data_IF_846293863954
#
_entry.id   IF_846293863954
#
_cell.length_a   1.000
_cell.length_b   1.000
_cell.length_c   1.000
_cell.angle_alpha   90.00
_cell.angle_beta   90.00
_cell.angle_gamma   90.00
#
_symmetry.space_group_name_H-M   'P 1'
#
loop_
_entity.id
_entity.type
_entity.pdbx_description
1 polymer ?
#
# COMPACT_ATOMS: atom_id res chain seq x y z
N UNK A 1 -5.15 21.98 -5.36
CA UNK A 1 -3.93 20.69 -6.24
C UNK A 1 -4.23 19.79 -5.37
N UNK A 2 -4.10 19.53 -4.06
CA UNK A 2 -3.39 18.34 -2.81
C UNK A 2 -5.15 17.60 -3.06
N UNK A 3 -6.27 17.79 -3.03
CA UNK A 3 -7.41 16.87 -3.18
C UNK A 3 -7.51 15.66 -3.90
N UNK A 4 -7.60 16.55 -5.39
CA UNK A 4 -7.28 15.02 -6.55
C UNK A 4 -6.25 14.29 -6.56
N UNK A 5 -4.86 14.79 -6.12
CA UNK A 5 -3.85 13.64 -5.74
C UNK A 5 -3.90 13.26 -4.71
N UNK A 6 -4.86 13.22 -3.51
CA UNK A 6 -5.07 12.38 -2.54
C UNK A 6 -6.17 11.07 -2.88
N UNK A 7 -6.99 11.60 -3.19
CA UNK A 7 -8.18 10.72 -3.91
C UNK A 7 -7.34 9.64 -4.82
N UNK A 8 -6.46 10.27 -5.77
CA UNK A 8 -5.58 9.54 -6.59
C UNK A 8 -5.08 8.47 -5.88
N UNK A 9 -4.33 8.87 -4.67
CA UNK A 9 -3.34 8.01 -3.65
C UNK A 9 -4.11 7.03 -3.17
N UNK A 10 -5.29 7.58 -2.60
CA UNK A 10 -6.44 6.07 -2.10
C UNK A 10 -7.15 5.46 -2.70
N UNK A 11 -7.24 5.86 -3.90
CA UNK A 11 -7.51 4.73 -5.47
C UNK A 11 -6.36 3.67 -6.17
N UNK A 12 -5.15 4.33 -5.48
CA UNK A 12 -3.92 3.22 -5.97
C UNK A 12 -3.96 2.32 -5.49
N UNK A 13 -3.42 2.97 -3.81
CA UNK A 13 -3.31 1.85 -3.03
C UNK A 13 -4.19 0.92 -2.79
N UNK A 14 -5.97 1.41 -2.80
CA UNK A 14 -6.93 0.30 -2.96
C UNK A 14 -6.75 -0.95 -3.48
N UNK A 15 -6.08 -0.35 -5.23
CA UNK A 15 -5.75 -1.19 -6.62
C UNK A 15 -4.86 -2.15 -6.06
N UNK A 16 -3.66 -1.67 -5.89
CA UNK A 16 -2.38 -2.31 -4.94
C UNK A 16 -2.64 -3.23 -4.55
N UNK A 17 -3.74 -3.18 -3.25
CA UNK A 17 -3.96 -4.48 -2.03
C UNK A 17 -4.90 -5.27 -3.15
N UNK A 18 -5.85 -5.09 -3.59
CA UNK A 18 -6.62 -5.82 -4.63
C UNK A 18 -5.42 -7.05 -5.47
N UNK A 19 -4.41 -5.91 -5.70
CA UNK A 19 -3.47 -7.03 -6.97
C UNK A 19 -2.95 -8.07 -5.95
N UNK A 20 -2.02 -7.27 -4.35
CA UNK A 20 -1.56 -8.05 -4.22
C UNK A 20 -2.41 -9.52 -2.95
N UNK A 21 -3.45 -9.23 -2.65
CA UNK A 21 -4.63 -10.22 -1.89
C UNK A 21 -4.37 -11.10 -3.36
N UNK A 22 -5.00 -11.08 -4.80
CA UNK A 22 -4.78 -11.60 -5.92
C UNK A 22 -3.44 -13.01 -5.94
N UNK A 23 -2.73 -11.88 -5.99
CA UNK A 23 -1.35 -12.62 -6.01
C UNK A 23 -1.01 -13.19 -4.57
N UNK A 24 -2.08 -14.34 -3.55
CA UNK A 24 -1.67 -14.68 -2.12
C UNK A 24 -0.79 -13.96 -0.93
N UNK A 25 -0.86 -12.54 -1.18
CA UNK A 25 -0.24 -11.87 -0.05
C UNK A 25 -1.26 -11.56 0.92
N UNK A 26 -0.67 -12.03 2.08
CA UNK A 26 -1.74 -11.48 3.57
C UNK A 26 -1.42 -9.89 4.17
N UNK A 27 -2.07 -9.04 3.33
CA UNK A 27 -2.37 -7.30 3.87
C UNK A 27 -2.22 -7.61 5.11
N UNK A 28 -1.00 -7.49 5.83
CA UNK A 28 -0.74 -7.18 7.77
C UNK A 28 -1.15 -5.74 7.77
N UNK A 29 -0.90 -4.58 6.87
CA UNK A 29 -1.15 -3.03 7.84
C UNK A 29 -1.11 -2.43 6.49
N UNK A 30 -2.12 -1.14 6.39
CA UNK A 30 -2.20 -0.18 5.57
C UNK A 30 -1.74 0.96 6.23
N UNK A 31 -1.28 1.96 5.58
CA UNK A 31 -1.13 3.53 5.90
C UNK A 31 -0.32 3.55 7.06
N UNK A 32 0.63 2.18 7.11
CA UNK A 32 1.55 2.10 8.61
C UNK A 32 2.25 3.48 8.56
N UNK A 33 2.06 4.04 10.10
CA UNK A 33 3.03 5.27 10.27
C UNK A 33 3.33 4.96 11.79
N UNK A 34 5.02 5.87 11.80
CA UNK A 34 5.47 5.64 13.26
C UNK A 34 6.35 7.14 13.34
N UNK A 35 7.48 6.91 14.42
CA UNK A 35 8.18 8.17 14.52
C UNK A 35 9.17 8.37 13.14
N UNK A 36 9.58 7.01 12.71
CA UNK A 36 10.40 6.97 12.24
C UNK A 36 10.23 7.44 10.41
N UNK A 37 9.00 7.44 10.11
CA UNK A 37 8.27 7.45 8.79
C UNK A 37 7.15 6.74 8.50
N UNK A 38 6.81 6.45 7.40
CA UNK A 38 5.34 5.76 7.11
C UNK A 38 5.40 5.15 5.72
N UNK A 39 4.80 4.15 5.69
CA UNK A 39 4.76 2.77 4.89
C UNK A 39 3.41 2.75 4.10
N UNK A 40 3.29 2.77 3.31
CA UNK A 40 1.72 2.35 2.31
C UNK A 40 1.50 1.19 3.10
N UNK A 41 2.24 0.23 2.29
CA UNK A 41 1.64 -1.31 2.85
C UNK A 41 2.76 -1.82 2.96
N UNK A 42 1.87 -3.10 4.00
CA UNK A 42 2.77 -4.37 4.74
C UNK A 42 2.09 -5.15 4.78
N UNK A 43 3.11 -6.44 3.57
CA UNK A 43 2.44 -7.47 3.40
C UNK A 43 3.13 -8.49 3.92
N UNK A 44 2.52 -10.08 3.86
CA UNK A 44 3.44 -10.81 4.11
C UNK A 44 3.15 -12.16 2.99
N UNK A 45 4.43 -13.08 2.32
CA UNK A 45 3.69 -14.15 1.57
C UNK A 45 4.77 -14.61 2.13
N UNK A 46 4.82 -16.54 1.88
CA UNK A 46 6.12 -17.07 2.29
C UNK A 46 6.77 -17.11 3.27
N UNK A 47 5.94 -16.57 4.52
CA UNK A 47 7.67 -16.15 5.22
C UNK A 47 8.26 -15.03 5.48
N UNK A 48 7.84 -14.23 3.65
CA UNK A 48 8.70 -13.03 3.78
C UNK A 48 7.82 -12.16 3.95
N UNK A 49 8.77 -10.96 4.62
CA UNK A 49 7.71 -9.65 4.79
C UNK A 49 7.85 -8.66 3.68
N UNK A 50 7.05 -8.01 3.27
CA UNK A 50 7.15 -6.90 2.07
C UNK A 50 6.90 -5.73 2.69
N UNK A 51 7.68 -4.58 2.19
CA UNK A 51 7.44 -3.43 2.31
C UNK A 51 6.90 -2.63 1.64
N UNK A 52 5.59 -1.91 0.99
CA UNK A 52 5.31 -1.49 -0.02
C UNK A 52 5.20 0.12 -0.59
N UNK A 53 5.63 0.71 -1.34
CA UNK A 53 5.38 1.88 -1.57
C UNK A 53 4.61 1.95 -2.25
N UNK A 54 3.46 2.82 -2.63
CA UNK A 54 2.64 2.33 -4.00
C UNK A 54 2.83 4.06 -4.40
N UNK A 55 3.14 4.29 -6.32
CA UNK A 55 2.92 5.55 -6.94
C UNK A 55 2.17 5.31 -7.61
N UNK A 56 0.91 6.07 -7.54
CA UNK A 56 0.02 5.83 -8.78
C UNK A 56 -0.19 7.26 -9.61
N UNK A 57 0.36 7.02 -10.80
CA UNK A 57 0.43 7.75 -11.82
C UNK A 57 -1.15 7.61 -12.71
N UNK A 58 -1.94 8.52 -13.22
CA UNK A 58 -2.96 8.31 -14.06
C UNK A 58 -2.59 9.10 -15.73
#
# INVERSE_FOLDING_TARGET
MGFASYLSGILGEDKACEFLKKQKFEILKRNFRSKFGEIDIIAKKDGILHFIEVKFTQ
#
